data_IF_135823264284
#
_entry.id   IF_135823264284
#
_cell.length_a   1.000
_cell.length_b   1.000
_cell.length_c   1.000
_cell.angle_alpha   90.00
_cell.angle_beta   90.00
_cell.angle_gamma   90.00
#
_symmetry.space_group_name_H-M   'P 1'
#
loop_
_entity.id
_entity.type
_entity.pdbx_description
1 polymer ?
#
# COMPACT_ATOMS: atom_id res chain seq x y z
N UNK A 1 -62.67 10.44 16.97
CA UNK A 1 -62.28 11.56 17.78
C UNK A 1 -61.69 11.23 19.03
N UNK A 2 -60.67 11.33 19.80
CA UNK A 2 -59.26 11.58 19.26
C UNK A 2 -58.31 11.07 20.20
N UNK A 3 -57.45 10.13 19.97
CA UNK A 3 -56.37 9.86 20.47
C UNK A 3 -54.57 9.18 19.88
N UNK A 4 -54.51 10.08 18.90
CA UNK A 4 -53.50 10.76 18.26
C UNK A 4 -52.54 11.46 19.11
N UNK A 5 -51.93 11.64 20.38
CA UNK A 5 -50.51 12.52 20.57
C UNK A 5 -50.57 12.43 21.78
N UNK A 6 -49.52 10.94 22.06
CA UNK A 6 -48.76 10.63 23.23
C UNK A 6 -47.64 9.60 22.48
N UNK A 7 -46.88 10.01 21.87
CA UNK A 7 -45.47 9.38 21.81
C UNK A 7 -44.52 9.98 21.17
N UNK A 8 -44.00 11.31 21.60
CA UNK A 8 -43.19 12.20 20.90
C UNK A 8 -42.75 13.57 21.83
N UNK A 9 -42.02 12.62 22.59
CA UNK A 9 -40.79 12.99 23.37
C UNK A 9 -40.07 11.76 23.97
N UNK A 10 -39.72 10.85 23.68
CA UNK A 10 -38.38 10.12 24.25
C UNK A 10 -37.06 10.12 23.33
N UNK A 11 -36.88 10.76 22.28
CA UNK A 11 -35.72 10.05 21.20
C UNK A 11 -34.62 10.78 21.35
N UNK A 12 -34.25 12.06 21.82
CA UNK A 12 -33.33 12.78 21.38
C UNK A 12 -32.01 13.20 22.78
N UNK A 13 -32.16 12.42 23.03
CA UNK A 13 -30.33 12.38 24.29
C UNK A 13 -30.19 10.92 24.56
N UNK A 14 -29.44 10.46 23.34
CA UNK A 14 -28.63 9.22 24.07
C UNK A 14 -28.07 8.83 22.57
N UNK A 15 -27.37 9.96 21.91
CA UNK A 15 -26.37 9.90 20.72
C UNK A 15 -25.62 11.10 20.11
N UNK A 16 -24.55 11.46 21.89
CA UNK A 16 -24.00 12.60 21.62
C UNK A 16 -23.00 12.51 22.35
N UNK A 17 -22.22 11.53 23.20
CA UNK A 17 -21.65 11.69 24.08
C UNK A 17 -20.51 10.11 24.14
N UNK A 18 -20.20 9.70 22.47
CA UNK A 18 -19.77 8.52 21.92
C UNK A 18 -18.87 9.19 20.88
N UNK A 19 -18.83 10.55 20.36
CA UNK A 19 -17.67 10.84 19.21
C UNK A 19 -17.54 12.43 19.70
N UNK A 20 -16.57 12.07 20.43
CA UNK A 20 -15.67 13.47 20.54
C UNK A 20 -14.56 13.08 21.58
N UNK A 21 -13.78 12.37 21.56
CA UNK A 21 -12.64 12.04 22.39
C UNK A 21 -11.63 11.26 21.17
N UNK A 22 -11.66 10.86 20.10
CA UNK A 22 -10.78 10.48 19.15
C UNK A 22 -9.99 11.83 18.76
N UNK A 23 -11.10 12.64 17.71
CA UNK A 23 -10.23 13.84 17.27
C UNK A 23 -9.21 14.66 18.11
N UNK A 24 -9.63 14.83 19.79
CA UNK A 24 -8.55 15.12 20.26
C UNK A 24 -7.01 14.63 20.60
N UNK A 25 -6.97 13.46 20.39
CA UNK A 25 -5.81 12.44 19.96
C UNK A 25 -4.84 13.05 18.84
N UNK A 26 -5.71 12.86 17.83
CA UNK A 26 -4.80 13.09 16.83
C UNK A 26 -4.23 14.77 16.03
N UNK A 27 -4.90 15.75 16.83
CA UNK A 27 -4.36 17.00 16.50
C UNK A 27 -3.23 17.59 17.79
N UNK A 28 -2.90 16.04 18.58
CA UNK A 28 -1.45 16.28 19.37
C UNK A 28 -0.50 15.49 19.27
N UNK A 29 -0.92 14.57 18.33
CA UNK A 29 0.06 13.62 17.57
C UNK A 29 0.67 14.90 16.28
N UNK A 30 -0.02 14.87 15.82
CA UNK A 30 0.45 15.69 14.57
C UNK A 30 1.37 16.71 14.87
N UNK A 31 0.96 17.35 15.78
CA UNK A 31 2.33 18.99 16.09
C UNK A 31 3.59 18.31 16.94
N UNK A 32 3.45 17.31 17.65
CA UNK A 32 4.76 16.58 18.05
C UNK A 32 5.15 16.06 17.26
N UNK A 33 4.91 15.48 16.15
CA UNK A 33 5.61 14.82 15.06
C UNK A 33 6.36 15.55 14.24
N UNK A 34 5.43 17.09 13.91
CA UNK A 34 6.22 18.18 13.39
C UNK A 34 7.08 18.97 13.83
N UNK A 35 7.09 19.04 14.97
CA UNK A 35 8.13 19.20 16.19
C UNK A 35 9.35 18.54 16.20
N UNK A 36 9.18 17.54 16.10
CA UNK A 36 10.42 16.88 15.75
C UNK A 36 11.15 16.63 15.24
N UNK A 37 11.03 16.86 13.58
CA UNK A 37 11.51 17.10 12.58
C UNK A 37 11.97 18.49 12.08
N UNK A 38 11.64 19.11 13.17
CA UNK A 38 12.24 20.53 12.49
C UNK A 38 13.56 20.88 13.59
N UNK A 39 13.36 19.55 14.82
CA UNK A 39 14.93 19.37 15.62
C UNK A 39 16.07 18.87 14.52
N UNK A 40 15.27 17.86 14.06
CA UNK A 40 16.61 16.90 13.65
C UNK A 40 17.48 17.40 12.37
N UNK A 41 16.28 18.36 11.47
CA UNK A 41 16.74 19.04 10.20
C UNK A 41 17.70 20.38 10.75
N UNK A 42 17.68 21.21 11.83
CA UNK A 42 18.76 21.64 11.78
C UNK A 42 20.15 21.45 12.71
N UNK A 43 20.30 20.36 13.14
CA UNK A 43 21.14 19.66 13.35
C UNK A 43 22.12 18.87 12.25
N UNK A 44 21.37 18.68 11.26
CA UNK A 44 21.94 17.55 10.14
C UNK A 44 22.56 18.99 9.29
N UNK A 45 21.87 20.22 9.09
CA UNK A 45 22.69 21.35 8.39
C UNK A 45 23.43 21.98 8.59
N UNK A 46 23.89 21.79 10.30
CA UNK A 46 25.05 22.41 11.52
C UNK A 46 26.61 21.28 11.00
N UNK A 47 25.98 20.09 10.66
CA UNK A 47 27.32 19.41 10.36
C UNK A 47 27.68 19.08 8.73
N UNK A 48 26.17 19.07 8.18
CA UNK A 48 26.96 19.16 6.76
C UNK A 48 27.73 21.18 6.62
N UNK A 49 27.70 21.79 7.72
CA UNK A 49 28.67 23.03 7.48
C UNK A 49 29.81 23.22 8.03
N UNK A 50 29.55 21.83 8.98
CA UNK A 50 31.04 21.98 9.56
C UNK A 50 32.46 20.85 8.06
N UNK A 51 31.36 19.67 7.69
CA UNK A 51 32.51 19.06 7.01
C UNK A 51 33.13 19.81 5.80
N UNK A 52 32.01 20.46 5.16
CA UNK A 52 32.32 21.65 4.20
C UNK A 52 33.66 22.43 4.33
N UNK A 53 33.60 22.95 5.90
CA UNK A 53 34.93 23.71 6.17
C UNK A 53 36.32 23.17 5.66
N UNK A 54 36.35 21.92 6.75
CA UNK A 54 37.15 21.20 6.82
C UNK A 54 38.23 20.23 5.74
N UNK A 55 37.55 20.26 3.93
CA UNK A 55 37.79 19.67 2.75
C UNK A 55 38.44 20.55 2.40
N UNK A 56 37.68 21.91 2.75
CA UNK A 56 38.82 23.18 1.93
C UNK A 56 39.72 23.51 2.77
N UNK A 57 40.22 23.06 3.79
CA UNK A 57 41.62 22.92 4.49
C UNK A 57 42.20 22.05 3.95
N UNK A 58 42.11 20.85 3.62
CA UNK A 58 42.45 20.02 2.91
C UNK A 58 43.35 19.79 1.32
N UNK A 59 42.44 20.36 1.24
CA UNK A 59 43.07 20.36 -0.37
C UNK A 59 43.65 21.87 -0.83
N UNK A 60 43.78 23.06 0.19
CA UNK A 60 44.46 23.85 0.56
C UNK A 60 46.13 23.16 0.14
N UNK A 61 46.39 22.45 1.75
CA UNK A 61 47.43 21.58 1.95
C UNK A 61 48.24 20.76 1.11
N UNK A 62 47.58 20.23 0.16
CA UNK A 62 48.03 19.05 -0.75
C UNK A 62 48.45 19.86 -2.43
N UNK A 63 47.82 21.20 -2.18
CA UNK A 63 48.45 22.02 -3.43
C UNK A 63 49.63 22.89 -3.67
N UNK A 64 50.46 22.70 -2.45
CA UNK A 64 51.37 23.29 -2.41
C UNK A 64 52.46 22.42 -2.31
N UNK A 65 52.22 21.43 -2.14
CA UNK A 65 53.31 20.34 -2.17
C UNK A 65 53.73 19.34 -3.86
N UNK A 66 53.20 20.08 -4.70
CA UNK A 66 52.88 19.31 -6.06
C UNK A 66 53.89 20.02 -6.38
N UNK A 67 54.50 21.57 -6.25
CA UNK A 67 55.38 22.16 -6.98
C UNK A 67 57.15 22.23 -6.98
N UNK A 68 57.28 21.53 -6.78
CA UNK A 68 58.91 20.88 -6.62
C UNK A 68 59.09 19.48 -7.00
N UNK A 69 59.43 19.13 -8.09
CA UNK A 69 60.13 18.13 -8.90
C UNK A 69 60.50 18.30 -10.22
N UNK A 70 61.74 18.93 -10.13
CA UNK A 70 62.64 19.18 -11.65
C UNK A 70 62.55 18.51 -13.24
N UNK A 71 62.32 18.96 -14.20
CA UNK A 71 61.91 18.51 -15.25
C UNK A 71 63.31 18.65 -16.36
N UNK A 72 64.40 17.47 -15.68
CA UNK A 72 65.77 16.72 -16.54
C UNK A 72 66.02 15.49 -16.00
N UNK A 73 65.21 14.47 -16.47
CA UNK A 73 65.79 12.81 -16.48
C UNK A 73 65.03 12.00 -17.29
N UNK A 74 64.74 12.40 -18.55
CA UNK A 74 63.70 11.02 -18.58
C UNK A 74 64.45 10.69 -20.49
N UNK A 75 65.45 10.99 -20.67
CA UNK A 75 65.41 10.78 -22.32
C UNK A 75 66.91 9.55 -22.09
N UNK A 76 66.74 8.41 -22.10
CA UNK A 76 67.08 7.07 -22.62
C UNK A 76 66.63 5.91 -21.80
N UNK A 77 65.44 5.42 -21.92
CA UNK A 77 65.54 3.82 -22.47
C UNK A 77 63.92 3.44 -23.18
N UNK A 78 64.40 3.64 -24.93
CA UNK A 78 62.57 3.60 -25.04
C UNK A 78 63.03 2.25 -25.97
N UNK A 79 63.56 1.02 -25.72
CA UNK A 79 63.54 -0.13 -26.35
C UNK A 79 63.57 -1.11 -25.67
N UNK A 80 62.21 -1.53 -24.70
CA UNK A 80 62.39 -2.62 -23.77
C UNK A 80 60.89 -3.09 -23.71
N UNK A 81 60.35 -1.58 -24.43
CA UNK A 81 58.68 -1.61 -24.46
C UNK A 81 57.79 -2.32 -24.99
N UNK A 82 58.61 -3.29 -25.48
CA UNK A 82 57.81 -4.41 -26.94
C UNK A 82 57.45 -5.43 -26.91
N UNK A 83 58.16 -6.19 -25.70
CA UNK A 83 58.09 -7.49 -25.20
C UNK A 83 57.15 -7.91 -23.96
N UNK A 84 56.45 -6.98 -23.28
CA UNK A 84 55.78 -6.44 -22.28
C UNK A 84 54.19 -6.46 -22.27
N UNK A 85 54.23 -6.01 -23.84
CA UNK A 85 52.87 -5.63 -24.91
C UNK A 85 52.21 -7.05 -24.62
N UNK A 86 52.52 -8.32 -24.53
CA UNK A 86 52.08 -9.64 -24.96
C UNK A 86 51.63 -10.63 -23.65
N UNK A 87 51.82 -10.21 -22.58
CA UNK A 87 51.55 -10.81 -21.22
C UNK A 87 50.58 -10.31 -20.00
N UNK A 88 50.84 -8.73 -20.51
CA UNK A 88 49.33 -7.70 -19.87
C UNK A 88 48.29 -7.53 -20.50
N UNK A 89 48.14 -8.40 -21.36
CA UNK A 89 46.82 -8.34 -22.47
C UNK A 89 45.56 -9.59 -21.54
N UNK A 90 45.51 -9.36 -19.91
CA UNK A 90 44.99 -10.22 -19.08
C UNK A 90 44.67 -9.82 -17.62
N UNK A 91 45.09 -8.23 -17.90
CA UNK A 91 44.74 -7.58 -16.94
C UNK A 91 43.19 -6.91 -17.09
N UNK A 92 42.46 -7.38 -16.09
CA UNK A 92 41.56 -6.45 -15.77
C UNK A 92 40.55 -6.46 -16.70
N UNK A 93 39.83 -6.30 -17.79
CA UNK A 93 39.05 -5.97 -18.21
C UNK A 93 37.83 -5.87 -17.36
N UNK A 94 38.03 -5.02 -16.19
CA UNK A 94 36.72 -4.78 -15.84
C UNK A 94 35.82 -4.13 -17.52
N UNK A 95 34.83 -4.92 -17.99
CA UNK A 95 33.92 -4.82 -18.72
C UNK A 95 33.02 -3.82 -17.87
N UNK A 96 33.46 -2.31 -18.11
CA UNK A 96 32.25 -0.99 -18.31
C UNK A 96 31.35 -1.94 -19.27
N UNK A 97 30.05 -2.76 -19.01
CA UNK A 97 29.87 -3.05 -20.06
C UNK A 97 28.39 -1.77 -19.91
N UNK A 98 28.34 -0.97 -21.05
CA UNK A 98 27.61 0.35 -21.41
C UNK A 98 26.34 -0.49 -20.76
N UNK A 99 25.90 0.39 -19.51
CA UNK A 99 24.52 -0.61 -19.29
C UNK A 99 23.76 0.14 -20.55
N UNK A 100 23.17 -0.34 -21.03
CA UNK A 100 22.07 -0.35 -21.79
C UNK A 100 20.68 -0.25 -21.40
N UNK A 101 20.14 0.51 -21.01
CA UNK A 101 18.87 0.07 -20.59
C UNK A 101 17.35 0.31 -21.56
N UNK A 102 17.37 -1.64 -21.80
CA UNK A 102 16.66 -2.05 -22.65
C UNK A 102 15.23 -1.60 -21.87
N UNK A 103 14.45 -1.13 -22.59
CA UNK A 103 12.64 -0.83 -22.19
C UNK A 103 12.04 -1.65 -22.79
N UNK A 104 12.09 -2.74 -23.55
CA UNK A 104 11.48 -3.57 -24.26
C UNK A 104 10.96 -5.05 -23.63
N UNK A 105 9.13 -5.38 -23.59
CA UNK A 105 8.37 -5.29 -22.94
C UNK A 105 8.28 -5.58 -21.35
N UNK A 106 8.75 -4.25 -20.78
CA UNK A 106 9.06 -4.26 -19.52
C UNK A 106 7.78 -4.63 -18.26
N UNK A 107 6.55 -4.75 -18.82
CA UNK A 107 5.43 -4.68 -18.00
C UNK A 107 5.72 -6.90 -17.68
N UNK A 108 6.70 -7.57 -18.38
CA UNK A 108 6.65 -8.80 -17.85
C UNK A 108 7.74 -9.16 -16.73
N UNK A 109 8.85 -7.94 -17.40
CA UNK A 109 10.15 -8.39 -16.63
C UNK A 109 10.01 -7.71 -15.56
N UNK A 110 9.29 -6.34 -14.94
CA UNK A 110 9.44 -5.47 -13.55
C UNK A 110 9.56 -6.37 -12.45
N UNK A 111 8.54 -7.40 -12.87
CA UNK A 111 8.23 -8.00 -11.15
C UNK A 111 9.31 -9.18 -10.95
N UNK A 112 9.76 -9.64 -11.54
CA UNK A 112 11.26 -10.26 -11.97
C UNK A 112 12.32 -9.54 -11.85
N UNK A 113 12.94 -8.17 -12.02
CA UNK A 113 13.85 -7.65 -11.86
C UNK A 113 13.99 -7.42 -10.53
N UNK A 114 15.69 -6.92 -10.05
CA UNK A 114 15.84 -6.80 -9.15
C UNK A 114 15.73 -5.45 -8.45
N UNK A 115 15.18 -5.30 -7.31
CA UNK A 115 15.05 -3.76 -6.47
C UNK A 115 15.68 -2.85 -7.25
N UNK A 116 17.57 -2.51 -7.05
CA UNK A 116 18.18 -1.86 -7.94
C UNK A 116 18.38 -1.76 -8.92
N UNK A 117 18.19 -2.31 -10.31
CA UNK A 117 17.70 -2.37 -11.71
C UNK A 117 16.27 -1.31 -11.91
N UNK A 118 15.58 -1.39 -11.04
CA UNK A 118 14.42 -0.89 -11.17
C UNK A 118 14.14 0.45 -10.98
N UNK A 119 15.28 0.56 -9.63
CA UNK A 119 15.59 1.94 -9.69
C UNK A 119 16.49 3.08 -9.92
N UNK A 120 17.25 2.31 -11.17
CA UNK A 120 18.08 2.53 -11.89
C UNK A 120 17.35 3.17 -13.53
N UNK A 121 16.28 2.49 -13.35
CA UNK A 121 15.22 2.40 -14.76
C UNK A 121 14.28 3.74 -14.23
N UNK A 122 13.51 3.80 -13.17
CA UNK A 122 13.30 4.74 -12.77
C UNK A 122 14.10 5.95 -13.12
N UNK A 123 15.06 6.17 -12.40
CA UNK A 123 15.95 7.39 -12.71
C UNK A 123 16.17 7.82 -14.03
N UNK A 124 16.45 6.99 -15.07
CA UNK A 124 16.78 6.80 -16.66
C UNK A 124 15.08 7.35 -16.97
N UNK A 125 14.23 6.89 -16.84
CA UNK A 125 12.88 7.47 -17.27
C UNK A 125 12.40 8.49 -16.78
N UNK A 126 12.69 8.93 -15.26
CA UNK A 126 12.91 10.59 -14.59
C UNK A 126 13.43 11.46 -15.89
N UNK A 127 14.32 11.31 -16.09
CA UNK A 127 15.79 11.85 -16.80
C UNK A 127 14.93 12.24 -18.28
N UNK A 128 14.47 10.69 -18.73
CA UNK A 128 13.73 10.92 -19.94
C UNK A 128 11.92 11.48 -19.86
N UNK A 129 11.64 12.24 -19.01
CA UNK A 129 10.28 13.12 -18.72
C UNK A 129 10.68 14.26 -18.94
N UNK A 130 11.65 15.04 -18.71
CA UNK A 130 12.16 16.13 -18.77
C UNK A 130 12.25 16.54 -20.10
N UNK A 131 12.34 15.60 -21.26
CA UNK A 131 12.42 15.91 -22.46
C UNK A 131 10.94 15.97 -23.15
N UNK A 132 10.75 16.49 -24.55
CA UNK A 132 9.76 16.60 -25.36
C UNK A 132 9.43 15.21 -25.45
N UNK A 133 7.85 14.79 -25.23
CA UNK A 133 7.59 13.45 -25.62
C UNK A 133 7.65 13.37 -27.57
N UNK A 134 7.50 13.87 -27.72
CA UNK A 134 7.75 13.53 -29.13
C UNK A 134 9.18 12.84 -29.93
N UNK A 135 10.51 13.51 -28.77
CA UNK A 135 11.58 12.31 -29.39
C UNK A 135 11.85 11.11 -28.51
N UNK A 136 10.82 11.06 -27.69
CA UNK A 136 10.76 9.15 -26.98
C UNK A 136 10.26 8.08 -28.17
N UNK A 137 11.20 6.64 -27.78
CA UNK A 137 10.59 6.14 -28.63
C UNK A 137 9.18 5.18 -28.40
N UNK A 138 9.01 4.25 -28.45
CA UNK A 138 7.63 3.86 -28.36
C UNK A 138 7.65 3.06 -27.15
N UNK A 139 8.80 2.23 -27.22
CA UNK A 139 8.61 1.22 -26.33
C UNK A 139 9.29 1.99 -24.66
N UNK A 140 9.89 3.39 -24.98
CA UNK A 140 9.89 3.80 -24.18
C UNK A 140 8.64 4.55 -23.70
N UNK A 141 7.97 5.25 -24.31
CA UNK A 141 6.88 5.61 -23.70
C UNK A 141 5.70 4.53 -22.96
N UNK A 142 5.93 3.62 -23.02
CA UNK A 142 5.28 2.00 -22.87
C UNK A 142 5.39 1.90 -21.60
N UNK A 143 7.04 1.62 -21.90
CA UNK A 143 7.42 1.57 -20.32
C UNK A 143 6.76 2.85 -18.96
N UNK A 144 7.01 3.83 -19.48
CA UNK A 144 6.80 5.52 -18.40
C UNK A 144 5.38 5.26 -18.57
N UNK A 145 4.33 4.47 -19.16
CA UNK A 145 3.22 4.38 -18.78
C UNK A 145 2.85 3.13 -18.21
N UNK A 146 3.75 1.94 -18.18
CA UNK A 146 3.43 0.94 -17.18
C UNK A 146 4.17 1.37 -15.50
N UNK A 147 5.36 2.25 -16.16
CA UNK A 147 5.53 2.42 -14.58
C UNK A 147 4.20 3.49 -13.68
N UNK A 148 4.18 4.39 -14.19
CA UNK A 148 3.33 5.35 -13.83
C UNK A 148 1.63 4.26 -13.42
N UNK A 149 1.01 3.48 -14.62
CA UNK A 149 -0.13 3.08 -14.33
C UNK A 149 -0.14 1.39 -14.26
N UNK A 150 0.90 1.00 -14.21
CA UNK A 150 1.11 -0.47 -13.90
C UNK A 150 0.45 -1.05 -13.29
N UNK A 151 0.12 -2.58 -13.10
CA UNK A 151 -0.19 -3.22 -12.29
C UNK A 151 0.93 -3.78 -11.03
N UNK A 152 1.36 -3.15 -10.40
CA UNK A 152 2.62 -3.39 -9.56
C UNK A 152 2.29 -2.34 -8.32
N UNK A 153 2.96 -3.39 -6.98
CA UNK A 153 2.71 -2.24 -5.74
C UNK A 153 1.39 -2.68 -5.32
N UNK A 154 0.50 -1.68 -4.85
CA UNK A 154 -0.71 -1.67 -4.38
C UNK A 154 -1.84 -1.39 -5.54
N UNK A 155 -1.47 -1.64 -6.22
CA UNK A 155 -2.19 -1.16 -7.71
C UNK A 155 -2.35 -2.53 -8.23
N UNK A 156 -1.67 -4.07 -7.90
CA UNK A 156 -1.64 -5.19 -8.97
C UNK A 156 -3.45 -5.16 -7.65
N UNK A 157 -3.51 -5.87 -9.12
CA UNK A 157 -5.21 -6.65 -8.06
C UNK A 157 -4.79 -7.65 -7.43
N UNK A 158 -4.78 -7.35 -6.15
CA UNK A 158 -4.84 -8.46 -5.18
C UNK A 158 -6.13 -8.87 -4.97
N UNK A 159 -5.67 -10.41 -5.77
CA UNK A 159 -6.36 -11.34 -5.31
C UNK A 159 -7.08 -11.88 -4.05
N UNK A 160 -8.42 -11.24 -3.76
CA UNK A 160 -9.28 -11.19 -2.57
C UNK A 160 -8.59 -12.04 -1.81
N UNK A 161 -8.26 -11.24 -0.38
CA UNK A 161 -7.32 -11.69 0.26
C UNK A 161 -8.36 -12.99 1.02
N UNK A 162 -7.01 -14.08 1.33
CA UNK A 162 -7.94 -15.30 1.36
C UNK A 162 -8.63 -15.33 3.11
N UNK A 163 -8.29 -14.12 3.96
CA UNK A 163 -9.27 -14.10 5.26
C UNK A 163 -10.71 -13.67 4.92
N UNK A 164 -10.45 -11.70 3.89
CA UNK A 164 -11.57 -11.40 3.38
C UNK A 164 -12.36 -12.50 2.77
N UNK A 165 -12.06 -13.48 1.36
CA UNK A 165 -13.10 -13.74 1.18
C UNK A 165 -13.57 -15.06 2.10
N UNK A 166 -13.09 -15.58 3.27
CA UNK A 166 -13.69 -16.44 4.20
C UNK A 166 -14.80 -15.58 4.25
N UNK A 167 -14.40 -14.75 5.15
CA UNK A 167 -15.14 -13.72 5.95
C UNK A 167 -16.44 -13.36 4.90
N UNK A 168 -16.23 -13.23 4.00
CA UNK A 168 -17.39 -12.84 2.89
C UNK A 168 -18.21 -14.46 2.74
N UNK A 169 -17.84 -15.28 2.55
CA UNK A 169 -18.31 -16.80 2.33
C UNK A 169 -19.27 -16.95 3.51
N UNK A 170 -18.23 -17.03 5.01
CA UNK A 170 -19.06 -17.16 6.57
C UNK A 170 -19.94 -16.40 6.96
N UNK A 171 -20.08 -14.76 6.36
CA UNK A 171 -21.34 -13.82 6.29
C UNK A 171 -22.14 -14.37 6.21
N UNK A 172 -22.07 -14.59 4.69
CA UNK A 172 -23.29 -15.40 3.45
C UNK A 172 -23.94 -16.20 4.33
N UNK A 173 -22.93 -17.55 4.71
CA UNK A 173 -23.65 -18.56 4.88
C UNK A 173 -24.50 -18.64 6.05
N UNK A 174 -24.17 -17.86 7.08
CA UNK A 174 -25.21 -17.59 8.75
C UNK A 174 -26.08 -16.89 8.10
N UNK A 175 -26.14 -15.59 6.62
CA UNK A 175 -27.67 -15.28 6.62
C UNK A 175 -28.54 -16.09 6.09
N UNK A 176 -27.93 -16.89 5.18
CA UNK A 176 -29.02 -18.20 4.87
C UNK A 176 -29.37 -19.14 5.20
N UNK A 177 -28.58 -19.62 6.39
CA UNK A 177 -29.07 -20.25 7.49
C UNK A 177 -29.94 -19.80 8.25
N UNK A 178 -29.47 -18.91 9.09
CA UNK A 178 -30.97 -18.45 9.55
C UNK A 178 -32.30 -18.53 8.69
N UNK A 179 -32.36 -17.74 7.52
CA UNK A 179 -33.24 -16.88 7.04
C UNK A 179 -34.26 -18.59 6.48
N UNK A 180 -33.44 -19.59 6.36
CA UNK A 180 -33.72 -20.97 6.05
C UNK A 180 -34.40 -21.48 6.70
N UNK A 181 -33.76 -21.69 7.61
CA UNK A 181 -34.32 -22.14 9.20
C UNK A 181 -36.06 -21.44 9.15
N UNK A 182 -35.29 -19.62 9.50
CA UNK A 182 -37.01 -18.88 9.87
C UNK A 182 -38.15 -19.89 8.57
N UNK A 183 -37.95 -20.17 7.44
CA UNK A 183 -39.05 -20.71 6.68
C UNK A 183 -39.24 -21.22 7.04
N UNK A 184 -38.37 -22.58 7.36
CA UNK A 184 -38.92 -24.31 7.52
C UNK A 184 -40.05 -23.94 8.90
N UNK A 185 -39.44 -22.97 9.91
CA UNK A 185 -40.08 -23.45 11.40
C UNK A 185 -41.62 -22.48 10.78
N UNK A 186 -41.65 -21.72 10.27
CA UNK A 186 -42.91 -20.50 9.82
C UNK A 186 -43.81 -21.69 9.18
N UNK A 187 -43.49 -22.49 8.08
CA UNK A 187 -44.24 -23.45 7.45
C UNK A 187 -45.25 -24.14 8.45
N UNK A 188 -44.54 -24.72 9.70
CA UNK A 188 -44.40 -26.02 10.52
C UNK A 188 -45.50 -25.56 11.35
N UNK A 189 -45.16 -23.94 12.09
CA UNK A 189 -45.95 -22.87 13.28
C UNK A 189 -47.07 -22.73 12.40
N UNK A 190 -47.42 -22.78 11.15
CA UNK A 190 -48.92 -22.55 10.60
C UNK A 190 -49.73 -23.41 10.76
N UNK A 191 -48.82 -25.00 10.61
CA UNK A 191 -50.00 -25.81 10.46
C UNK A 191 -50.87 -26.20 11.78
N UNK A 192 -49.51 -26.44 12.94
CA UNK A 192 -49.67 -26.05 14.56
C UNK A 192 -51.18 -25.51 14.64
N UNK A 193 -50.60 -24.53 14.37
CA UNK A 193 -51.88 -23.01 14.81
C UNK A 193 -53.32 -23.68 14.16
N UNK A 194 -53.64 -23.71 12.89
CA UNK A 194 -54.58 -24.80 12.54
C UNK A 194 -55.03 -25.43 13.48
N UNK A 195 -54.35 -26.51 13.71
CA UNK A 195 -54.79 -27.82 14.87
C UNK A 195 -55.36 -27.33 16.09
N UNK A 196 -54.44 -26.45 16.55
CA UNK A 196 -55.05 -25.64 17.62
C UNK A 196 -56.63 -25.00 17.83
N UNK A 197 -56.54 -24.12 16.64
CA UNK A 197 -58.17 -23.16 16.89
C UNK A 197 -58.43 -24.56 16.40
N UNK A 198 -58.72 -25.96 15.38
CA UNK A 198 -59.71 -26.74 15.18
C UNK A 198 -60.13 -27.21 16.48
N UNK A 199 -58.89 -27.87 17.35
CA UNK A 199 -59.69 -28.46 18.67
C UNK A 199 -60.33 -27.66 19.51
N UNK A 200 -59.73 -26.04 19.98
CA UNK A 200 -60.45 -25.15 20.71
C UNK A 200 -61.96 -25.21 19.99
N UNK A 201 -62.45 -25.17 18.80
CA UNK A 201 -63.55 -25.25 17.76
C UNK A 201 -64.72 -26.39 18.72
N UNK A 202 -63.52 -28.10 18.58
CA UNK A 202 -64.44 -28.97 18.76
C UNK A 202 -64.56 -28.98 20.64
N UNK A 203 -63.84 -28.54 21.30
CA UNK A 203 -64.34 -28.27 22.76
C UNK A 203 -65.25 -27.45 22.93
N UNK A 204 -64.97 -26.27 22.20
CA UNK A 204 -66.32 -24.83 22.31
C UNK A 204 -67.43 -25.86 22.29
N UNK A 205 -68.09 -26.35 21.05
CA UNK A 205 -68.94 -27.30 20.48
C UNK A 205 -69.78 -28.11 21.59
N UNK A 206 -68.49 -29.29 22.47
CA UNK A 206 -68.87 -29.90 23.02
C UNK A 206 -69.32 -29.64 24.62
N UNK A 207 -68.81 -28.41 24.63
CA UNK A 207 -69.45 -27.87 26.31
C UNK A 207 -70.90 -26.99 26.10
N UNK A 208 -71.34 -26.58 24.67
CA UNK A 208 -72.46 -26.45 24.32
C UNK A 208 -73.45 -27.81 24.49
N UNK A 209 -73.02 -28.34 24.09
CA UNK A 209 -73.92 -29.97 24.04
C UNK A 209 -74.29 -30.79 25.11
N UNK A 210 -73.04 -29.82 26.93
CA UNK A 210 -73.59 -30.87 27.99
C UNK A 210 -75.16 -30.12 28.40
N UNK A 211 -75.74 -30.97 29.08
CA UNK A 211 -77.04 -30.93 29.52
C UNK A 211 -77.07 -30.31 30.51
N UNK A 212 -77.92 -28.77 30.51
CA UNK A 212 -78.02 -28.01 32.15
C UNK A 212 -78.75 -29.27 33.05
N UNK A 213 -78.09 -29.09 33.42
CA UNK A 213 -78.39 -30.31 35.09
C UNK A 213 -78.94 -29.23 36.16
N UNK A 214 -80.19 -29.33 36.53
CA UNK A 214 -81.06 -28.49 36.61
C UNK A 214 -80.47 -29.73 38.24
N UNK A 215 -80.13 -28.18 39.47
CA UNK A 215 -79.98 -28.61 40.49
C UNK A 215 -81.40 -28.78 41.60
#
# INVERSE_FOLDING_TARGET
MTLTRIFAQNSRCFSRSIISNSERRFSSFNNIICQQHKKDMSDVLHEISQTKKDITIDNKKTFESANGLDATEFAKNEDSRNELKKSEENTLEDEEDEYVVDYSQLEKRWLKMKPEDQLMLIDDINTLQTFSWKFLTKDQKKAIYYISYGQWGPRTQENLNIPELIFKIFSSSILFGVVGFAIVNYAIDKEKVQEIEETEAKQALLQQNEPATKK
#
